data_IF_733344656360
#
_entry.id   IF_733344656360
#
_cell.length_a   1.000
_cell.length_b   1.000
_cell.length_c   1.000
_cell.angle_alpha   90.00
_cell.angle_beta   90.00
_cell.angle_gamma   90.00
#
_symmetry.space_group_name_H-M   'P 1'
#
loop_
_entity.id
_entity.type
_entity.pdbx_description
1 polymer ?
#
# COMPACT_ATOMS: atom_id res chain seq x y z
N UNK A 1 36.97 94.81 24.93
CA UNK A 1 37.58 93.90 23.95
C UNK A 1 37.61 92.49 23.20
N UNK A 2 37.63 92.68 22.04
CA UNK A 2 37.14 91.96 21.32
C UNK A 2 38.26 90.80 21.43
N UNK A 3 37.95 89.37 21.15
CA UNK A 3 39.22 88.29 20.12
C UNK A 3 38.15 87.31 19.53
N UNK A 4 38.77 86.96 18.44
CA UNK A 4 38.25 86.44 17.55
C UNK A 4 37.72 85.22 17.47
N UNK A 5 36.72 84.68 17.33
CA UNK A 5 36.74 82.98 16.61
C UNK A 5 36.97 82.77 15.31
N UNK A 6 37.96 81.63 14.79
CA UNK A 6 38.62 81.14 13.54
C UNK A 6 37.20 80.64 12.57
N UNK A 7 36.95 81.08 11.55
CA UNK A 7 36.25 80.35 10.67
C UNK A 7 37.14 79.08 10.03
N UNK A 8 37.47 77.70 10.47
CA UNK A 8 37.75 76.85 9.89
C UNK A 8 36.93 76.11 9.14
N UNK A 9 37.52 75.65 7.64
CA UNK A 9 36.66 74.23 7.43
C UNK A 9 35.53 73.94 6.75
N UNK A 10 34.91 75.19 5.85
CA UNK A 10 33.77 74.50 4.73
C UNK A 10 33.95 74.33 3.15
N UNK A 11 35.41 74.83 2.67
CA UNK A 11 35.50 75.18 1.33
C UNK A 11 36.95 73.88 1.00
N UNK A 12 36.95 72.82 1.79
CA UNK A 12 37.99 71.95 1.30
C UNK A 12 37.02 70.58 0.71
N UNK A 13 35.97 70.08 1.62
CA UNK A 13 35.21 69.20 1.44
C UNK A 13 34.50 68.89 -0.18
N UNK A 14 33.80 70.18 -0.91
CA UNK A 14 33.92 70.39 -1.90
C UNK A 14 34.73 69.95 -3.27
N UNK A 15 35.52 70.84 -3.10
CA UNK A 15 36.32 70.50 -4.21
C UNK A 15 37.13 68.98 -4.71
N UNK A 16 37.22 67.97 -3.11
CA UNK A 16 38.02 66.53 -3.34
C UNK A 16 36.73 65.55 -3.49
N UNK A 17 35.33 66.24 -3.18
CA UNK A 17 33.62 65.65 -3.88
C UNK A 17 34.06 65.48 -4.99
N UNK A 18 34.16 66.73 -5.96
CA UNK A 18 34.16 67.12 -7.09
C UNK A 18 35.30 66.69 -8.14
N UNK A 19 36.42 65.99 -7.46
CA UNK A 19 37.82 65.77 -8.09
C UNK A 19 37.18 64.19 -8.07
N UNK A 20 37.33 63.53 -6.82
CA UNK A 20 36.47 62.26 -7.17
C UNK A 20 35.33 61.68 -8.16
N UNK A 21 34.31 61.99 -8.29
CA UNK A 21 33.45 62.21 -9.06
C UNK A 21 33.96 62.90 -10.76
N UNK A 22 34.76 63.18 -10.75
CA UNK A 22 35.37 63.35 -11.91
C UNK A 22 36.47 62.32 -12.52
N UNK A 23 37.39 61.87 -11.24
CA UNK A 23 37.82 60.85 -11.53
C UNK A 23 37.44 59.39 -11.96
N UNK A 24 36.13 59.25 -11.03
CA UNK A 24 34.75 58.08 -11.28
C UNK A 24 34.07 58.13 -12.62
N UNK A 25 34.02 59.30 -13.37
CA UNK A 25 33.68 59.54 -14.80
C UNK A 25 34.75 59.29 -15.85
N UNK A 26 36.08 59.74 -15.52
CA UNK A 26 36.95 59.31 -16.46
C UNK A 26 37.55 57.78 -16.60
N UNK A 27 37.24 57.17 -15.16
CA UNK A 27 37.38 55.79 -15.40
C UNK A 27 36.65 55.15 -15.77
N UNK A 28 34.93 55.31 -15.61
CA UNK A 28 34.43 54.77 -16.53
C UNK A 28 34.00 54.94 -18.27
N UNK A 29 34.58 55.95 -18.90
CA UNK A 29 34.76 56.36 -20.49
C UNK A 29 35.73 55.38 -20.78
N UNK A 30 37.13 55.18 -19.51
CA UNK A 30 37.58 54.25 -20.35
C UNK A 30 37.70 52.89 -20.33
N UNK A 31 36.88 52.50 -19.16
CA UNK A 31 36.10 51.19 -19.18
C UNK A 31 35.39 50.69 -20.31
N UNK A 32 34.82 51.65 -20.80
CA UNK A 32 33.23 51.78 -22.27
C UNK A 32 34.32 51.69 -23.30
N UNK A 33 35.22 52.09 -23.71
CA UNK A 33 36.94 52.37 -24.97
C UNK A 33 37.33 51.17 -24.37
N UNK A 34 37.48 50.09 -23.38
CA UNK A 34 37.89 48.60 -23.20
C UNK A 34 37.21 47.91 -23.81
N UNK A 35 35.89 47.45 -22.92
CA UNK A 35 34.53 46.84 -23.47
C UNK A 35 34.53 47.08 -25.21
N UNK A 36 34.51 48.31 -25.79
CA UNK A 36 34.11 48.83 -27.39
C UNK A 36 35.78 47.93 -28.31
N UNK A 37 36.57 48.51 -27.89
CA UNK A 37 37.91 47.73 -28.30
C UNK A 37 37.77 46.20 -28.10
N UNK A 38 37.47 45.62 -27.29
CA UNK A 38 37.32 44.30 -27.07
C UNK A 38 35.81 43.59 -27.73
N UNK A 39 35.72 44.44 -27.89
CA UNK A 39 33.74 43.65 -28.59
C UNK A 39 34.14 43.76 -30.54
N UNK A 40 34.92 45.03 -30.76
CA UNK A 40 35.25 45.32 -32.00
C UNK A 40 36.79 44.02 -32.58
N UNK A 41 37.41 43.85 -31.36
CA UNK A 41 38.62 43.05 -31.78
C UNK A 41 37.75 41.60 -31.67
N UNK A 42 37.33 41.37 -30.95
CA UNK A 42 36.61 39.58 -31.21
C UNK A 42 35.89 40.06 -32.31
N UNK A 43 35.01 40.67 -32.77
CA UNK A 43 33.82 40.62 -33.86
C UNK A 43 35.01 40.63 -35.16
N UNK A 44 36.05 41.47 -35.13
CA UNK A 44 37.34 41.90 -36.34
C UNK A 44 38.12 39.86 -36.73
N UNK A 45 38.17 39.70 -35.05
CA UNK A 45 38.94 37.87 -35.28
C UNK A 45 37.65 37.35 -35.82
N UNK A 46 36.64 37.19 -35.43
CA UNK A 46 35.81 36.38 -35.43
C UNK A 46 35.38 36.18 -37.26
N UNK A 47 35.45 37.37 -38.05
CA UNK A 47 35.13 37.34 -39.05
C UNK A 47 37.06 37.04 -39.89
N UNK A 48 37.87 36.71 -39.45
CA UNK A 48 39.09 36.86 -39.84
C UNK A 48 39.28 35.29 -39.79
N UNK A 49 38.51 34.76 -38.21
CA UNK A 49 38.65 33.18 -38.70
C UNK A 49 37.43 32.68 -39.11
N UNK A 50 36.50 33.16 -39.54
CA UNK A 50 35.50 32.42 -40.47
C UNK A 50 36.10 32.68 -41.98
N UNK A 51 36.59 33.79 -41.95
CA UNK A 51 36.86 34.06 -44.01
C UNK A 51 38.57 33.21 -43.91
N UNK A 52 39.09 32.31 -43.25
CA UNK A 52 40.81 31.83 -42.95
C UNK A 52 40.31 30.86 -43.27
N UNK A 53 39.25 30.05 -42.05
CA UNK A 53 38.45 28.76 -41.87
C UNK A 53 38.41 28.57 -43.65
N UNK A 54 37.60 29.62 -44.44
CA UNK A 54 37.02 29.14 -46.08
C UNK A 54 38.04 29.40 -46.64
N UNK A 55 39.10 29.76 -46.75
CA UNK A 55 40.13 29.91 -47.44
C UNK A 55 41.24 28.95 -47.06
N UNK A 56 41.27 28.06 -46.19
CA UNK A 56 42.37 27.02 -45.53
C UNK A 56 41.10 25.78 -46.15
N UNK A 57 40.19 25.93 -46.19
CA UNK A 57 39.34 24.68 -46.34
C UNK A 57 39.33 23.67 -47.59
N UNK A 58 40.61 24.44 -48.44
CA UNK A 58 40.73 23.58 -49.51
C UNK A 58 42.16 22.86 -49.65
N UNK A 59 43.13 23.13 -48.16
CA UNK A 59 44.51 22.39 -48.47
C UNK A 59 45.01 21.81 -46.95
N UNK A 60 44.18 22.04 -45.86
CA UNK A 60 44.85 21.64 -44.19
C UNK A 60 44.11 20.16 -43.77
N UNK A 61 42.77 20.46 -44.56
CA UNK A 61 41.53 19.60 -43.36
C UNK A 61 41.69 18.36 -42.99
N UNK A 62 42.67 17.64 -43.50
CA UNK A 62 42.60 16.59 -43.24
C UNK A 62 43.94 15.67 -42.61
N UNK A 63 45.17 16.72 -41.98
CA UNK A 63 45.65 16.42 -41.34
C UNK A 63 46.38 17.71 -39.94
N UNK A 64 45.61 18.54 -40.42
CA UNK A 64 45.16 19.58 -39.05
C UNK A 64 44.12 18.57 -37.95
N UNK A 65 43.08 17.62 -38.30
CA UNK A 65 41.65 17.45 -37.63
C UNK A 65 42.71 16.35 -37.05
N UNK A 66 43.55 15.60 -37.60
CA UNK A 66 43.85 14.23 -36.88
C UNK A 66 44.92 14.93 -35.87
N UNK A 67 45.52 15.45 -36.27
CA UNK A 67 46.90 16.26 -34.88
C UNK A 67 46.39 16.58 -33.58
N UNK A 68 44.58 17.66 -33.89
CA UNK A 68 44.28 17.98 -32.79
C UNK A 68 43.09 16.95 -32.15
N UNK A 69 42.82 16.08 -32.29
CA UNK A 69 42.03 14.81 -32.22
C UNK A 69 43.10 13.76 -31.32
N UNK A 70 44.12 13.75 -31.42
CA UNK A 70 44.94 12.75 -30.82
C UNK A 70 46.10 13.15 -29.61
N UNK A 71 44.91 14.65 -29.30
CA UNK A 71 46.07 15.28 -27.77
C UNK A 71 44.28 16.04 -27.07
N UNK A 72 43.27 15.52 -27.27
CA UNK A 72 41.97 15.96 -26.71
C UNK A 72 41.69 14.42 -25.97
N UNK A 73 41.81 14.35 -25.07
CA UNK A 73 41.54 12.80 -24.07
C UNK A 73 39.35 12.20 -25.06
N UNK A 74 38.92 11.14 -24.75
CA UNK A 74 37.96 10.34 -25.00
C UNK A 74 36.51 11.15 -24.89
N UNK A 75 37.00 12.36 -23.93
CA UNK A 75 35.50 13.16 -23.31
C UNK A 75 35.09 13.71 -24.47
N UNK A 76 36.18 14.22 -25.65
CA UNK A 76 35.56 15.13 -26.68
C UNK A 76 34.33 15.20 -27.95
N UNK A 77 34.15 13.33 -27.72
CA UNK A 77 32.71 12.90 -28.94
C UNK A 77 31.62 12.81 -28.10
N UNK A 78 30.71 13.62 -29.12
CA UNK A 78 29.43 13.78 -28.69
C UNK A 78 29.04 12.02 -28.41
N UNK A 79 28.13 12.06 -27.94
CA UNK A 79 27.60 10.99 -27.11
C UNK A 79 26.70 10.03 -28.26
N UNK A 80 26.61 8.96 -28.92
CA UNK A 80 25.82 8.65 -30.05
C UNK A 80 24.76 9.16 -30.30
N UNK A 81 23.74 9.56 -29.64
CA UNK A 81 22.70 10.10 -29.77
C UNK A 81 22.72 11.82 -30.24
N UNK A 82 23.91 12.15 -29.87
CA UNK A 82 23.55 13.43 -30.85
C UNK A 82 25.20 13.68 -31.58
N UNK A 83 25.35 12.78 -32.75
CA UNK A 83 26.35 12.90 -33.63
C UNK A 83 25.75 13.26 -34.62
N UNK A 84 24.46 13.75 -34.58
CA UNK A 84 23.83 14.50 -36.01
C UNK A 84 23.62 15.71 -35.87
N UNK A 85 23.78 15.80 -34.35
CA UNK A 85 23.99 17.62 -34.08
C UNK A 85 25.55 18.27 -34.60
N UNK A 86 26.26 17.49 -35.08
CA UNK A 86 27.85 18.16 -35.82
C UNK A 86 27.72 17.96 -37.10
N UNK A 87 26.63 17.51 -37.68
CA UNK A 87 26.16 17.26 -38.77
C UNK A 87 26.05 19.09 -39.75
N UNK A 88 26.30 19.76 -40.55
CA UNK A 88 26.00 21.25 -41.16
C UNK A 88 25.83 20.86 -43.09
N UNK A 89 24.74 21.32 -43.30
CA UNK A 89 23.25 22.34 -43.01
C UNK A 89 22.62 20.60 -42.02
N UNK A 90 21.86 21.34 -40.93
CA UNK A 90 20.95 20.15 -40.52
C UNK A 90 19.44 19.61 -41.34
N UNK A 91 20.15 18.20 -41.44
CA UNK A 91 19.14 17.57 -42.20
C UNK A 91 17.88 17.52 -41.40
N UNK A 92 17.76 17.59 -39.99
CA UNK A 92 16.43 17.66 -39.43
C UNK A 92 16.02 18.86 -39.03
N UNK A 93 16.43 19.85 -39.51
CA UNK A 93 16.26 21.23 -38.97
C UNK A 93 14.85 21.64 -39.72
N UNK A 94 14.42 21.26 -41.00
CA UNK A 94 12.87 21.33 -41.88
C UNK A 94 12.07 20.26 -40.62
N UNK A 95 12.67 19.04 -40.56
CA UNK A 95 11.43 18.27 -39.88
C UNK A 95 11.21 19.06 -38.11
N UNK A 96 12.28 19.65 -37.82
CA UNK A 96 11.69 20.21 -36.12
C UNK A 96 10.98 21.21 -36.45
N UNK A 97 11.47 21.90 -37.00
CA UNK A 97 10.41 23.35 -37.56
C UNK A 97 8.95 23.14 -37.92
N UNK A 98 9.17 22.16 -38.69
CA UNK A 98 7.42 21.72 -38.73
C UNK A 98 6.92 21.15 -37.81
N UNK A 99 7.59 20.38 -36.89
CA UNK A 99 7.09 19.65 -35.75
C UNK A 99 6.48 20.91 -34.50
N UNK A 100 8.13 21.60 -34.28
CA UNK A 100 7.77 22.82 -33.61
C UNK A 100 6.60 23.76 -33.86
N UNK A 101 6.30 24.21 -34.94
CA UNK A 101 5.04 24.84 -35.95
C UNK A 101 3.61 24.06 -35.08
N UNK A 102 3.76 22.66 -35.21
CA UNK A 102 2.77 21.95 -35.17
C UNK A 102 1.92 22.02 -33.46
N UNK A 103 3.12 21.62 -33.01
CA UNK A 103 2.94 21.79 -31.50
C UNK A 103 2.39 23.14 -31.17
N UNK A 104 2.98 24.27 -31.45
CA UNK A 104 2.71 25.45 -31.30
C UNK A 104 1.50 26.20 -31.74
N UNK A 105 0.82 25.21 -32.29
CA UNK A 105 -0.69 25.44 -32.81
C UNK A 105 -1.79 24.63 -32.82
N UNK A 106 -1.07 23.39 -31.94
CA UNK A 106 -2.46 21.98 -31.64
C UNK A 106 -2.45 21.80 -30.19
N UNK A 107 -0.90 22.14 -29.86
CA UNK A 107 -1.01 21.81 -27.38
C UNK A 107 -1.90 22.84 -26.82
N UNK A 108 -2.29 23.69 -27.50
CA UNK A 108 -2.68 24.69 -26.37
C UNK A 108 -2.33 25.35 -25.26
N UNK A 109 -1.30 24.99 -25.02
CA UNK A 109 -0.90 24.41 -23.33
C UNK A 109 -0.60 26.91 -23.27
N UNK A 110 0.05 27.54 -24.07
CA UNK A 110 -0.58 28.72 -23.36
C UNK A 110 -1.95 29.49 -23.19
N UNK A 111 -2.69 28.84 -23.56
CA UNK A 111 -4.70 29.06 -23.68
C UNK A 111 -4.67 29.39 -21.82
N UNK A 112 -5.12 30.77 -21.92
CA UNK A 112 -5.55 30.96 -20.21
C UNK A 112 -6.97 30.29 -19.97
N UNK A 113 -7.57 29.61 -20.33
CA UNK A 113 -8.24 28.37 -19.83
C UNK A 113 -7.43 27.20 -18.94
N UNK A 114 -6.73 26.84 -19.67
CA UNK A 114 -5.81 25.41 -19.20
C UNK A 114 -5.04 25.82 -17.83
N UNK A 115 -4.66 27.00 -18.36
CA UNK A 115 -3.87 28.21 -17.14
C UNK A 115 -4.72 28.31 -15.77
N UNK A 116 -6.32 28.35 -15.59
CA UNK A 116 -7.37 28.71 -14.90
C UNK A 116 -7.78 27.17 -14.29
N UNK A 117 -7.75 26.20 -14.69
CA UNK A 117 -7.96 24.78 -14.21
C UNK A 117 -7.01 24.17 -13.50
N UNK A 118 -5.49 24.78 -13.90
CA UNK A 118 -4.37 24.19 -13.12
C UNK A 118 -4.21 24.88 -12.13
N UNK A 119 -4.48 26.38 -12.15
CA UNK A 119 -4.81 26.93 -10.73
C UNK A 119 -5.85 26.65 -9.65
N UNK A 120 -7.08 26.34 -10.80
CA UNK A 120 -8.08 25.47 -9.94
C UNK A 120 -8.26 24.86 -8.71
N UNK A 121 -7.03 23.53 -9.79
CA UNK A 121 -6.90 22.53 -8.97
C UNK A 121 -5.53 22.78 -8.10
N UNK A 122 -4.32 23.48 -8.11
CA UNK A 122 -3.60 23.77 -7.21
C UNK A 122 -3.87 24.43 -5.98
N UNK A 123 -5.18 24.98 -5.83
CA UNK A 123 -5.36 26.07 -5.28
C UNK A 123 -6.81 25.80 -3.92
N UNK A 124 -7.71 24.64 -4.86
CA UNK A 124 -8.99 24.20 -4.56
C UNK A 124 -8.68 22.68 -3.91
N UNK A 125 -7.82 21.93 -4.61
CA UNK A 125 -7.58 20.34 -4.68
C UNK A 125 -6.37 19.14 -4.45
N UNK A 126 -5.66 20.36 -4.51
CA UNK A 126 -3.85 19.74 -4.13
C UNK A 126 -4.21 19.03 -2.83
N UNK A 127 -4.76 19.51 -1.58
CA UNK A 127 -4.82 19.03 -0.36
C UNK A 127 -5.93 17.71 -0.41
N UNK A 128 -6.64 17.51 -1.59
CA UNK A 128 -7.34 16.29 -1.59
C UNK A 128 -6.64 14.78 -1.64
N UNK A 129 -7.44 14.13 -1.00
CA UNK A 129 -6.94 12.89 -1.13
C UNK A 129 -8.05 11.85 -1.21
N UNK A 130 -8.50 10.63 -1.59
CA UNK A 130 -9.14 9.60 -1.99
C UNK A 130 -9.67 8.99 -0.76
N UNK A 131 -8.76 9.09 -0.09
CA UNK A 131 -8.77 7.81 1.86
C UNK A 131 -8.29 9.90 2.13
N UNK A 132 -8.67 9.54 3.17
CA UNK A 132 -8.40 10.91 4.70
C UNK A 132 -7.83 9.96 5.64
N UNK A 133 -6.45 10.25 6.03
CA UNK A 133 -5.76 9.06 6.81
C UNK A 133 -5.72 9.86 7.94
N UNK A 134 -6.15 10.95 8.43
CA UNK A 134 -6.38 12.11 9.58
C UNK A 134 -7.53 11.32 10.12
N UNK A 135 -8.80 11.20 9.86
CA UNK A 135 -9.30 10.21 10.35
C UNK A 135 -9.22 9.01 10.85
N UNK A 136 -8.35 8.48 10.28
CA UNK A 136 -7.90 7.23 10.88
C UNK A 136 -6.79 7.34 12.03
N UNK A 137 -5.96 7.99 11.84
CA UNK A 137 -4.68 8.07 13.10
C UNK A 137 -5.72 8.61 14.73
N UNK A 138 -6.55 9.63 14.51
CA UNK A 138 -7.59 10.14 15.13
C UNK A 138 -8.47 9.25 16.28
N UNK A 139 -9.06 7.75 15.32
CA UNK A 139 -9.29 6.72 15.83
C UNK A 139 -8.74 6.14 17.50
N UNK A 140 -9.87 6.41 18.43
CA UNK A 140 -9.10 6.14 20.18
C UNK A 140 -8.25 4.65 20.52
N UNK A 141 -9.23 3.53 19.63
CA UNK A 141 -9.22 2.20 19.53
C UNK A 141 -8.71 1.51 18.75
N UNK A 142 -8.52 -0.09 18.58
CA UNK A 142 -8.06 -0.62 17.60
C UNK A 142 -9.81 -0.55 17.07
N UNK A 143 -9.96 -1.02 15.36
CA UNK A 143 -10.66 -0.91 14.52
C UNK A 143 -11.23 -2.44 13.72
N UNK A 144 -12.57 -2.58 13.98
CA UNK A 144 -12.76 -3.74 12.98
C UNK A 144 -11.98 -3.84 11.41
N UNK A 145 -11.81 -4.80 11.02
CA UNK A 145 -12.13 -4.76 9.75
C UNK A 145 -13.13 -4.23 8.93
N UNK A 146 -14.23 -4.30 8.70
CA UNK A 146 -15.48 -4.03 8.38
C UNK A 146 -15.36 -2.66 8.29
N UNK A 147 -15.34 -1.85 9.94
CA UNK A 147 -15.51 -0.38 9.83
C UNK A 147 -14.35 0.18 9.13
N UNK A 148 -13.65 -0.81 9.08
CA UNK A 148 -12.47 0.36 7.94
C UNK A 148 -12.53 0.24 6.61
N UNK A 149 -13.17 -0.71 6.64
CA UNK A 149 -13.43 -1.01 5.01
C UNK A 149 -14.54 0.04 4.91
N UNK A 150 -15.55 0.23 5.19
CA UNK A 150 -16.72 1.02 5.36
C UNK A 150 -16.32 2.64 5.60
N UNK A 151 -15.24 3.01 6.35
CA UNK A 151 -14.72 4.78 6.32
C UNK A 151 -13.55 4.92 4.97
N UNK A 152 -12.64 3.92 4.45
CA UNK A 152 -12.09 4.08 3.40
C UNK A 152 -12.97 4.40 1.85
N UNK A 153 -14.05 3.37 2.17
CA UNK A 153 -15.36 3.39 0.96
C UNK A 153 -15.93 4.37 0.93
N UNK A 154 -16.18 5.23 2.26
CA UNK A 154 -17.35 6.17 1.89
C UNK A 154 -16.07 7.60 1.73
N UNK A 155 -14.95 7.55 2.19
CA UNK A 155 -13.85 8.70 1.66
C UNK A 155 -13.83 8.56 0.55
N UNK A 156 -13.89 7.27 -0.32
CA UNK A 156 -13.54 7.34 -1.63
C UNK A 156 -14.90 7.80 -2.47
N UNK A 157 -15.88 7.33 -2.32
CA UNK A 157 -17.54 8.23 -2.95
C UNK A 157 -17.68 9.16 -2.26
N UNK A 158 -17.06 10.03 -0.92
CA UNK A 158 -17.37 11.78 -1.13
C UNK A 158 -15.74 12.11 -1.59
N UNK A 159 -15.30 12.07 -1.95
CA UNK A 159 -13.75 12.27 -2.83
C UNK A 159 -14.34 12.28 -4.44
N UNK A 160 -15.44 10.78 -4.73
CA UNK A 160 -15.07 11.02 -6.02
C UNK A 160 -16.92 11.62 -6.65
N UNK A 161 -17.83 11.98 -5.16
CA UNK A 161 -18.80 13.41 -5.13
C UNK A 161 -18.15 14.89 -5.50
N UNK A 162 -17.30 14.93 -4.63
CA UNK A 162 -16.58 16.04 -4.77
C UNK A 162 -15.60 16.55 -6.34
N UNK A 163 -15.27 15.04 -6.84
CA UNK A 163 -14.64 15.43 -8.07
C UNK A 163 -15.56 15.81 -9.16
N UNK A 164 -16.99 15.58 -9.11
CA UNK A 164 -18.11 15.18 -9.80
C UNK A 164 -19.07 16.57 -9.82
N UNK A 165 -19.22 16.92 -8.45
CA UNK A 165 -20.16 18.17 -8.01
C UNK A 165 -19.50 19.31 -8.12
N UNK A 166 -17.90 19.26 -7.63
CA UNK A 166 -17.53 20.74 -7.27
C UNK A 166 -16.50 20.86 -8.67
N UNK A 167 -15.25 19.80 -8.75
CA UNK A 167 -13.99 20.01 -9.42
C UNK A 167 -14.37 20.11 -10.69
N UNK A 168 -15.86 19.33 -11.47
CA UNK A 168 -15.80 19.34 -12.58
C UNK A 168 -16.64 20.24 -13.33
N UNK A 169 -17.37 20.53 -12.29
CA UNK A 169 -18.67 21.94 -12.47
C UNK A 169 -17.85 23.09 -12.50
N UNK A 170 -16.77 23.74 -11.76
CA UNK A 170 -15.72 24.81 -11.91
C UNK A 170 -15.00 24.55 -13.24
N UNK A 171 -14.55 23.41 -13.38
CA UNK A 171 -13.74 23.64 -14.78
C UNK A 171 -14.80 23.51 -16.29
N UNK A 172 -16.09 23.44 -16.01
CA UNK A 172 -17.48 23.75 -17.10
C UNK A 172 -17.30 25.08 -16.75
N UNK A 173 -17.66 25.62 -15.67
CA UNK A 173 -17.55 27.74 -15.64
C UNK A 173 -16.43 27.95 -15.93
N UNK A 174 -15.15 27.26 -16.31
CA UNK A 174 -14.16 28.00 -16.67
C UNK A 174 -13.85 28.21 -18.37
N UNK A 175 -14.59 26.79 -19.02
CA UNK A 175 -14.84 26.73 -20.21
C UNK A 175 -16.18 27.40 -20.69
N UNK A 176 -16.86 27.45 -19.98
CA UNK A 176 -17.89 28.39 -20.75
C UNK A 176 -17.79 29.62 -20.73
N UNK A 177 -17.33 30.27 -19.87
CA UNK A 177 -16.04 31.77 -19.88
C UNK A 177 -15.73 32.05 -20.39
N UNK A 178 -14.58 30.88 -20.92
CA UNK A 178 -13.46 30.86 -22.23
C UNK A 178 -14.44 31.59 -23.38
N UNK A 179 -15.26 30.43 -23.50
CA UNK A 179 -15.94 30.40 -25.22
C UNK A 179 -16.91 31.65 -24.92
N UNK A 180 -17.53 32.17 -23.69
CA UNK A 180 -17.58 34.06 -24.29
C UNK A 180 -16.91 34.94 -24.52
N UNK A 181 -15.62 34.55 -23.87
CA UNK A 181 -13.97 35.61 -24.47
C UNK A 181 -13.73 34.83 -25.64
N UNK A 182 -13.99 34.21 -26.13
CA UNK A 182 -13.46 33.96 -27.37
C UNK A 182 -11.97 32.92 -27.18
N UNK A 183 -11.84 32.11 -26.44
CA UNK A 183 -10.25 32.09 -25.60
C UNK A 183 -11.13 30.45 -26.34
N UNK A 184 -11.94 30.11 -26.24
CA UNK A 184 -12.12 28.18 -27.24
C UNK A 184 -12.16 28.54 -28.41
N UNK A 185 -11.06 27.65 -29.61
CA UNK A 185 -11.75 27.67 -31.34
C UNK A 185 -12.91 27.24 -31.33
N UNK A 186 -13.45 27.85 -32.34
CA UNK A 186 -15.24 27.56 -33.33
C UNK A 186 -14.83 25.95 -33.07
N UNK A 187 -16.37 25.63 -33.23
CA UNK A 187 -16.53 24.40 -34.41
C UNK A 187 -16.81 24.52 -35.50
N UNK A 188 -15.96 24.82 -36.22
CA UNK A 188 -15.42 25.31 -37.85
C UNK A 188 -14.92 23.65 -38.63
N UNK A 189 -15.21 22.66 -38.09
CA UNK A 189 -14.22 21.13 -38.81
C UNK A 189 -13.03 21.14 -39.13
N UNK A 190 -12.16 22.36 -38.32
CA UNK A 190 -10.70 22.29 -38.40
C UNK A 190 -10.04 21.21 -37.38
N UNK A 191 -10.81 20.61 -37.19
CA UNK A 191 -10.07 19.75 -35.72
C UNK A 191 -9.43 20.33 -34.71
N UNK A 192 -9.45 21.99 -34.90
CA UNK A 192 -8.96 22.32 -33.47
C UNK A 192 -9.65 22.02 -32.33
N UNK A 193 -11.07 22.76 -31.97
CA UNK A 193 -11.67 22.35 -31.08
C UNK A 193 -11.26 20.75 -30.18
N UNK A 194 -11.16 20.07 -31.36
CA UNK A 194 -10.99 18.19 -30.83
C UNK A 194 -9.62 18.21 -29.84
N UNK A 195 -8.57 19.22 -30.58
CA UNK A 195 -6.97 19.46 -30.04
C UNK A 195 -7.11 19.89 -28.86
N UNK A 196 -7.70 20.98 -29.00
CA UNK A 196 -8.37 21.52 -27.78
C UNK A 196 -8.53 20.83 -26.39
N UNK A 197 -9.55 20.10 -26.83
CA UNK A 197 -9.81 19.12 -25.69
C UNK A 197 -9.09 18.07 -25.52
N UNK A 198 -8.57 18.04 -26.35
CA UNK A 198 -7.15 16.87 -26.16
C UNK A 198 -6.28 17.42 -24.94
N UNK A 199 -5.84 18.67 -24.70
CA UNK A 199 -4.84 19.35 -24.02
C UNK A 199 -5.66 19.04 -23.00
N UNK A 200 -7.33 19.66 -22.86
CA UNK A 200 -7.67 20.36 -21.38
C UNK A 200 -7.67 18.28 -20.91
N UNK A 201 -7.81 17.37 -21.62
CA UNK A 201 -8.06 16.12 -21.22
C UNK A 201 -7.16 15.67 -20.33
N UNK A 202 -5.72 15.97 -21.34
CA UNK A 202 -4.54 15.23 -20.82
C UNK A 202 -4.13 16.20 -19.63
N UNK A 203 -4.29 17.61 -19.53
CA UNK A 203 -3.96 18.32 -18.40
C UNK A 203 -5.03 17.53 -16.96
N UNK A 204 -6.14 17.66 -17.52
CA UNK A 204 -7.44 17.07 -16.33
C UNK A 204 -6.61 15.59 -15.78
N UNK A 205 -6.36 14.49 -16.93
CA UNK A 205 -5.93 13.70 -16.69
C UNK A 205 -4.44 13.21 -15.62
N UNK A 206 -4.01 14.23 -15.90
CA UNK A 206 -2.45 14.40 -14.73
C UNK A 206 -2.97 14.72 -13.20
N UNK A 207 -3.35 16.03 -13.58
CA UNK A 207 -4.38 15.74 -11.81
C UNK A 207 -4.75 15.02 -11.71
N UNK A 208 -5.79 13.71 -12.16
CA UNK A 208 -6.33 12.76 -11.34
C UNK A 208 -5.25 11.48 -11.06
N UNK A 209 -3.94 11.72 -12.19
CA UNK A 209 -3.15 10.42 -11.84
C UNK A 209 -2.18 11.02 -10.75
N UNK A 210 -1.76 11.74 -10.59
CA UNK A 210 -1.04 12.97 -9.27
C UNK A 210 -2.09 12.59 -8.12
N UNK A 211 -3.40 12.66 -8.00
CA UNK A 211 -4.14 12.58 -6.84
C UNK A 211 -3.96 11.20 -6.67
N UNK A 212 -4.56 10.39 -7.62
CA UNK A 212 -4.32 8.71 -7.73
C UNK A 212 -2.76 7.99 -6.86
N UNK A 213 -1.58 8.20 -7.06
CA UNK A 213 -0.44 8.37 -6.61
C UNK A 213 -0.08 8.53 -5.31
N UNK A 214 -0.63 10.18 -5.17
CA UNK A 214 -0.45 10.73 -4.04
C UNK A 214 -1.76 9.98 -3.04
N UNK A 215 -2.85 9.50 -3.00
CA UNK A 215 -3.79 9.00 -1.92
C UNK A 215 -3.17 7.30 -1.77
N UNK A 216 -2.70 6.69 -2.76
CA UNK A 216 -2.13 5.32 -3.27
C UNK A 216 -0.83 5.77 -1.96
N UNK A 217 0.25 6.33 -2.29
CA UNK A 217 1.24 6.50 -1.69
C UNK A 217 0.88 6.44 0.08
N UNK A 218 -0.23 7.62 0.16
CA UNK A 218 -0.27 7.77 1.34
C UNK A 218 -0.86 6.30 2.13
N UNK A 219 -2.03 5.87 1.37
CA UNK A 219 -2.63 5.04 1.85
C UNK A 219 -1.74 3.59 2.29
N UNK A 220 -0.57 3.49 1.49
CA UNK A 220 0.85 2.34 1.91
C UNK A 220 1.31 2.68 2.70
N UNK A 221 1.78 4.28 2.94
CA UNK A 221 2.33 4.52 4.38
C UNK A 221 1.63 4.64 5.84
N UNK A 222 0.25 4.86 5.63
CA UNK A 222 -0.67 4.50 6.20
C UNK A 222 -0.68 2.85 7.14
N UNK A 223 -0.12 1.74 5.86
CA UNK A 223 -0.82 0.56 6.50
C UNK A 223 0.61 -0.52 6.72
N UNK A 224 1.62 0.26 6.06
CA UNK A 224 2.67 -0.62 6.34
C UNK A 224 3.88 0.14 7.29
N UNK A 225 3.14 0.94 7.87
CA UNK A 225 3.90 2.07 8.78
C UNK A 225 5.53 2.84 7.93
N UNK A 226 5.54 4.14 8.57
CA UNK A 226 6.78 4.25 8.32
C UNK A 226 7.20 4.35 9.66
N UNK A 227 7.93 3.64 10.54
CA UNK A 227 8.33 3.59 12.20
C UNK A 227 9.56 4.98 11.99
N UNK A 228 9.49 6.13 11.39
CA UNK A 228 10.31 7.13 11.90
C UNK A 228 10.19 8.67 11.56
N UNK A 229 9.29 9.06 12.18
CA UNK A 229 9.13 10.42 12.24
C UNK A 229 8.71 10.80 13.42
N UNK A 230 9.27 11.63 14.47
CA UNK A 230 8.63 12.63 15.62
C UNK A 230 7.33 12.72 15.61
N UNK A 231 6.05 12.29 15.02
CA UNK A 231 5.26 13.17 14.54
C UNK A 231 4.27 12.53 15.16
N UNK A 232 3.98 11.27 16.13
CA UNK A 232 3.08 10.50 17.26
C UNK A 232 2.00 10.21 17.20
N UNK A 233 1.30 10.05 15.86
CA UNK A 233 0.00 9.48 15.10
C UNK A 233 0.45 7.69 14.65
N UNK A 234 0.46 6.88 15.34
CA UNK A 234 0.38 5.58 15.38
C UNK A 234 -1.08 4.91 14.73
N UNK A 235 -1.02 4.22 13.56
CA UNK A 235 -2.49 3.82 13.60
C UNK A 235 -3.11 3.08 14.90
N UNK A 236 -4.40 3.09 15.18
CA UNK A 236 -4.58 2.36 16.35
C UNK A 236 -4.98 0.72 16.77
N UNK A 237 -4.91 0.45 15.22
CA UNK A 237 -4.55 -1.47 15.23
C UNK A 237 -5.99 -2.06 14.58
N UNK A 238 -6.04 -3.26 14.17
CA UNK A 238 -7.25 -3.99 14.00
C UNK A 238 -7.52 -4.71 15.17
N UNK A 239 -8.88 -4.93 15.26
CA UNK A 239 -9.64 -5.90 15.72
C UNK A 239 -9.64 -7.37 15.35
N UNK A 240 -9.03 -8.41 15.83
CA UNK A 240 -8.55 -9.77 15.49
C UNK A 240 -9.14 -11.03 16.43
N UNK A 241 -10.18 -11.44 16.09
CA UNK A 241 -10.91 -12.49 17.51
C UNK A 241 -10.50 -14.10 17.64
N UNK A 242 -9.78 -14.79 18.40
CA UNK A 242 -9.55 -16.10 18.60
C UNK A 242 -11.01 -17.01 18.82
N UNK A 243 -11.07 -17.42 17.40
CA UNK A 243 -12.12 -18.74 18.07
C UNK A 243 -11.90 -20.15 17.46
N UNK A 244 -12.89 -20.97 18.62
CA UNK A 244 -12.44 -22.62 18.67
C UNK A 244 -13.53 -22.89 17.41
N UNK A 245 -13.03 -23.70 16.42
CA UNK A 245 -13.90 -23.88 15.43
C UNK A 245 -13.51 -25.68 15.40
N UNK A 246 -14.57 -26.33 15.79
CA UNK A 246 -14.21 -27.57 16.13
C UNK A 246 -14.05 -28.01 16.57
N UNK A 247 -12.26 -28.07 16.21
CA UNK A 247 -11.07 -29.03 16.60
C UNK A 247 -9.78 -27.90 16.53
N UNK A 248 -10.17 -26.89 15.85
CA UNK A 248 -9.03 -25.56 15.72
C UNK A 248 -9.64 -24.43 16.14
N UNK A 249 -7.90 -23.53 16.46
CA UNK A 249 -8.02 -22.37 16.58
C UNK A 249 -8.22 -21.33 15.81
N UNK A 250 -8.67 -20.42 15.30
CA UNK A 250 -8.58 -19.83 13.82
C UNK A 250 -9.41 -18.46 13.87
N UNK A 251 -8.70 -17.74 13.47
CA UNK A 251 -8.71 -15.93 13.50
C UNK A 251 -9.54 -15.40 13.00
N UNK A 252 -10.89 -14.67 13.45
CA UNK A 252 -11.83 -13.96 12.64
C UNK A 252 -11.80 -12.65 12.34
N UNK A 253 -11.76 -11.61 11.65
CA UNK A 253 -11.26 -12.13 10.70
C UNK A 253 -9.84 -12.63 9.92
N UNK A 254 -10.14 -13.35 8.89
CA UNK A 254 -8.66 -14.21 8.66
C UNK A 254 -7.76 -13.72 8.30
N UNK A 255 -6.32 -13.95 8.24
CA UNK A 255 -5.11 -12.82 7.67
C UNK A 255 -5.61 -12.81 6.31
N UNK A 256 -6.38 -13.78 5.48
CA UNK A 256 -6.44 -13.91 4.09
C UNK A 256 -7.53 -12.94 3.60
N UNK A 257 -8.62 -12.33 4.56
CA UNK A 257 -9.80 -11.27 4.60
C UNK A 257 -9.09 -10.18 4.96
N UNK A 258 -7.89 -9.78 5.87
CA UNK A 258 -7.10 -8.41 5.70
C UNK A 258 -5.82 -8.40 4.89
N UNK A 259 -5.67 -9.71 3.85
CA UNK A 259 -5.25 -9.09 2.97
C UNK A 259 -5.86 -8.64 1.31
N UNK A 260 -7.21 -9.64 1.15
CA UNK A 260 -8.17 -9.20 0.62
C UNK A 260 -8.73 -7.57 0.45
N UNK A 261 -9.26 -7.18 2.04
CA UNK A 261 -9.92 -5.90 2.00
C UNK A 261 -8.72 -4.70 2.01
N UNK A 262 -7.23 -5.08 2.10
CA UNK A 262 -6.76 -4.13 2.08
C UNK A 262 -5.86 -3.58 0.96
N UNK A 263 -5.99 -4.69 0.22
CA UNK A 263 -5.35 -4.58 -1.36
C UNK A 263 -6.18 -4.20 -2.27
N UNK A 264 -8.03 -4.56 -1.95
CA UNK A 264 -8.86 -4.24 -2.56
C UNK A 264 -9.21 -2.49 -2.98
N UNK A 265 -8.71 -1.66 -1.54
CA UNK A 265 -8.49 -0.62 -1.65
C UNK A 265 -7.64 0.45 -2.81
N UNK A 266 -6.98 0.27 -3.18
CA UNK A 266 -5.84 0.47 -4.06
C UNK A 266 -7.10 0.57 -5.50
N UNK A 267 -7.15 -1.10 -5.77
CA UNK A 267 -8.50 -1.09 -6.96
C UNK A 267 -9.57 -0.32 -6.91
N UNK A 268 -10.56 0.40 -5.70
CA UNK A 268 -11.07 1.14 -5.60
C UNK A 268 -10.73 2.15 -5.66
N UNK A 269 -9.97 3.20 -5.55
CA UNK A 269 -8.85 4.70 -5.83
C UNK A 269 -9.28 4.13 -7.11
N UNK A 270 -8.11 3.33 -7.92
CA UNK A 270 -7.94 3.63 -9.01
C UNK A 270 -9.19 3.81 -9.91
N UNK A 271 -10.25 2.51 -9.75
CA UNK A 271 -11.65 2.78 -10.51
C UNK A 271 -12.34 4.25 -10.29
N UNK A 272 -12.11 4.96 -8.98
CA UNK A 272 -12.70 6.46 -8.88
C UNK A 272 -12.14 7.07 -9.87
N UNK A 273 -10.70 7.09 -10.29
CA UNK A 273 -9.87 8.06 -10.73
C UNK A 273 -9.95 7.92 -12.11
N UNK A 274 -10.57 6.48 -12.78
CA UNK A 274 -10.96 6.40 -14.35
C UNK A 274 -12.10 6.42 -14.24
N UNK A 275 -13.21 6.54 -13.61
CA UNK A 275 -14.67 7.18 -13.61
C UNK A 275 -14.96 8.54 -14.20
N UNK A 276 -13.76 9.12 -14.37
CA UNK A 276 -14.15 10.62 -14.29
C UNK A 276 -14.56 10.96 -15.75
N UNK A 277 -15.60 11.67 -16.00
CA UNK A 277 -16.15 12.00 -17.99
C UNK A 277 -15.08 12.93 -18.28
N UNK A 278 -14.47 13.11 -19.62
CA UNK A 278 -13.82 14.18 -19.87
C UNK A 278 -15.05 15.57 -20.09
N UNK A 279 -14.34 17.04 -20.11
CA UNK A 279 -15.12 17.69 -20.02
C UNK A 279 -15.94 18.19 -21.42
N UNK A 280 -15.40 17.59 -22.70
CA UNK A 280 -16.40 17.96 -23.85
C UNK A 280 -17.33 17.05 -23.78
N UNK A 281 -17.74 15.72 -23.09
CA UNK A 281 -18.44 14.75 -22.79
C UNK A 281 -20.56 15.47 -22.47
N UNK A 282 -19.83 16.87 -21.44
CA UNK A 282 -20.99 17.38 -20.71
C UNK A 282 -21.58 18.56 -21.26
N UNK A 283 -20.19 19.03 -22.13
CA UNK A 283 -20.39 20.67 -22.81
C UNK A 283 -21.47 20.46 -24.38
N UNK A 284 -21.10 19.74 -25.26
CA UNK A 284 -21.78 18.63 -26.16
C UNK A 284 -22.91 17.37 -25.93
N UNK A 285 -23.70 17.82 -26.56
CA UNK A 285 -24.53 16.34 -26.39
C UNK A 285 -24.43 15.77 -27.47
N UNK A 286 -23.49 15.93 -28.47
CA UNK A 286 -23.70 14.87 -29.97
C UNK A 286 -21.81 14.91 -30.25
N UNK A 287 -20.98 14.81 -28.90
CA UNK A 287 -19.87 14.79 -29.21
C UNK A 287 -19.76 13.45 -29.55
N UNK A 288 -18.73 12.49 -30.54
CA UNK A 288 -18.81 11.37 -30.81
C UNK A 288 -17.75 10.44 -29.89
N UNK A 289 -18.43 9.73 -28.68
CA UNK A 289 -18.10 9.55 -27.66
C UNK A 289 -17.79 7.55 -27.72
N UNK A 290 -17.01 7.18 -29.23
CA UNK A 290 -17.16 5.59 -29.24
C UNK A 290 -16.21 5.09 -28.77
N UNK A 291 -15.47 5.45 -27.95
CA UNK A 291 -14.25 5.36 -27.34
C UNK A 291 -13.74 6.09 -25.56
N UNK A 292 -14.15 7.16 -25.65
CA UNK A 292 -13.34 7.95 -24.99
C UNK A 292 -14.28 9.05 -24.31
N UNK A 293 -14.97 8.42 -23.36
CA UNK A 293 -16.43 8.89 -22.16
C UNK A 293 -15.68 9.83 -21.08
N UNK A 294 -14.77 8.92 -20.57
CA UNK A 294 -13.97 8.84 -19.68
C UNK A 294 -12.28 9.82 -19.38
N UNK A 295 -11.71 10.08 -18.93
CA UNK A 295 -10.53 10.69 -18.09
C UNK A 295 -9.55 9.17 -17.93
N UNK A 296 -8.83 8.94 -18.55
CA UNK A 296 -7.67 7.63 -18.54
C UNK A 296 -6.42 8.08 -17.90
N UNK A 297 -6.58 8.29 -16.50
CA UNK A 297 -5.08 8.22 -15.46
C UNK A 297 -4.29 7.16 -15.93
N UNK A 298 -3.33 7.37 -16.15
CA UNK A 298 -2.39 6.02 -15.81
C UNK A 298 -1.25 5.81 -14.61
N UNK A 299 -1.72 4.58 -14.05
CA UNK A 299 -0.85 4.43 -12.60
C UNK A 299 0.32 2.87 -13.71
N UNK A 300 1.23 2.98 -13.46
CA UNK A 300 1.54 1.84 -13.96
C UNK A 300 1.66 1.02 -13.00
N UNK A 301 1.58 -0.19 -13.08
CA UNK A 301 1.07 -1.30 -12.50
C UNK A 301 1.98 -1.75 -12.22
N UNK A 302 3.72 -1.43 -12.30
CA UNK A 302 4.85 -1.99 -11.48
C UNK A 302 4.71 -1.32 -10.22
N UNK A 303 4.02 0.05 -10.15
CA UNK A 303 3.87 0.55 -8.81
C UNK A 303 2.81 0.27 -7.70
N UNK A 304 1.61 -0.16 -9.15
CA UNK A 304 0.64 -0.70 -7.69
C UNK A 304 1.28 -2.22 -7.43
N UNK A 305 2.04 -3.07 -7.83
CA UNK A 305 2.25 -4.26 -7.46
C UNK A 305 3.48 -4.03 -6.29
N UNK A 306 4.07 -2.76 -6.42
CA UNK A 306 4.69 -3.03 -5.48
C UNK A 306 4.17 -2.53 -4.13
N UNK A 307 3.21 -1.57 -3.91
CA UNK A 307 2.41 -1.02 -3.10
C UNK A 307 1.76 -2.48 -2.40
N UNK A 308 1.13 -3.24 -3.30
CA UNK A 308 0.34 -4.19 -2.88
C UNK A 308 1.28 -5.56 -2.38
N UNK A 309 2.72 -5.99 -2.97
CA UNK A 309 3.63 -6.68 -2.40
C UNK A 309 4.06 -6.15 -1.31
N UNK A 310 4.68 -4.70 -0.94
CA UNK A 310 4.61 -3.82 0.62
C UNK A 310 3.64 -4.56 1.35
N UNK A 311 2.27 -4.32 1.67
CA UNK A 311 1.70 -4.31 2.12
C UNK A 311 1.03 -5.85 2.39
N UNK A 312 1.36 -6.94 1.65
CA UNK A 312 1.50 -8.40 2.08
C UNK A 312 2.39 -8.34 2.87
N UNK A 313 3.90 -8.14 2.59
CA UNK A 313 4.72 -8.42 3.10
C UNK A 313 4.37 -7.95 4.67
N UNK A 314 4.48 -6.26 5.30
CA UNK A 314 3.95 -6.43 6.10
C UNK A 314 2.80 -7.15 6.74
N UNK A 315 1.73 -7.44 6.27
CA UNK A 315 0.71 -8.57 7.31
C UNK A 315 1.30 -9.69 7.35
N UNK A 316 2.22 -10.20 6.57
CA UNK A 316 2.50 -11.60 6.79
C UNK A 316 3.94 -11.32 8.28
N UNK A 317 4.53 -10.11 8.79
CA UNK A 317 5.71 -9.86 9.43
C UNK A 317 4.40 -9.98 10.48
N UNK A 318 3.65 -8.76 10.89
CA UNK A 318 2.85 -8.52 11.67
C UNK A 318 1.34 -9.80 11.95
N UNK A 319 1.08 -10.71 11.14
CA UNK A 319 0.52 -12.08 11.44
C UNK A 319 1.52 -12.90 12.46
N UNK A 320 3.11 -13.00 12.59
CA UNK A 320 3.73 -13.67 13.59
C UNK A 320 3.43 -13.56 14.96
N UNK A 321 2.74 -12.01 15.20
CA UNK A 321 2.31 -12.05 16.91
C UNK A 321 1.19 -12.65 16.87
N UNK A 322 0.47 -12.61 16.25
CA UNK A 322 -1.31 -13.63 17.06
C UNK A 322 -0.89 -14.60 16.95
N UNK A 323 -0.31 -14.96 15.45
CA UNK A 323 0.08 -16.82 15.37
C UNK A 323 1.10 -17.55 16.74
N UNK A 324 1.92 -16.77 17.33
CA UNK A 324 2.60 -16.91 17.95
C UNK A 324 2.30 -16.86 19.67
N UNK A 325 0.75 -16.11 19.60
CA UNK A 325 0.43 -15.72 20.99
C UNK A 325 -0.64 -16.77 21.03
N UNK A 326 -1.02 -17.64 20.01
CA UNK A 326 -2.24 -18.88 19.51
C UNK A 326 -1.75 -20.16 20.55
N UNK A 327 -0.01 -20.10 20.92
CA UNK A 327 0.24 -21.14 21.43
C UNK A 327 0.26 -21.50 22.47
N UNK A 328 0.07 -20.15 23.65
CA UNK A 328 -0.56 -19.89 24.47
C UNK A 328 -1.47 -20.93 25.17
N UNK A 329 -2.30 -21.47 24.35
CA UNK A 329 -3.04 -22.13 24.33
C UNK A 329 -2.86 -23.75 24.07
N UNK A 330 -2.02 -23.52 23.50
CA UNK A 330 -1.22 -25.21 23.61
C UNK A 330 -1.38 -26.04 24.50
N UNK A 331 -1.41 -25.28 25.81
CA UNK A 331 -1.84 -26.04 27.04
C UNK A 331 -3.61 -26.83 27.73
N UNK A 332 -3.96 -26.29 26.80
CA UNK A 332 -5.85 -26.21 26.23
C UNK A 332 -5.60 -27.36 25.15
N UNK A 333 -4.68 -27.99 24.35
CA UNK A 333 -4.82 -28.89 23.39
C UNK A 333 -5.78 -29.73 22.97
N UNK A 334 -5.79 -30.66 24.76
CA UNK A 334 -6.53 -31.73 24.88
C UNK A 334 -8.16 -31.09 25.13
N UNK A 335 -8.71 -30.27 25.01
CA UNK A 335 -10.13 -29.38 25.34
C UNK A 335 -10.16 -28.87 23.30
N UNK A 336 -9.28 -28.45 23.06
CA UNK A 336 -9.28 -28.22 21.87
C UNK A 336 -9.47 -29.49 20.66
N UNK A 337 -8.81 -30.08 21.21
CA UNK A 337 -8.63 -31.61 20.22
C UNK A 337 -10.09 -32.32 20.22
N UNK A 338 -10.54 -32.00 21.49
CA UNK A 338 -11.91 -32.77 21.76
C UNK A 338 -11.21 -34.65 22.35
N UNK A 339 -10.13 -34.28 22.59
CA UNK A 339 -9.29 -35.77 23.20
C UNK A 339 -9.49 -35.87 24.26
N UNK A 340 -10.17 -34.78 25.35
CA UNK A 340 -10.80 -34.83 27.14
C UNK A 340 -12.52 -35.63 26.98
N UNK A 341 -13.12 -34.65 26.02
CA UNK A 341 -14.36 -35.28 25.97
C UNK A 341 -14.52 -37.35 25.42
N UNK A 342 -13.23 -37.54 24.73
CA UNK A 342 -13.00 -38.71 24.42
C UNK A 342 -13.06 -39.69 25.37
N UNK A 343 -11.75 -39.28 25.86
CA UNK A 343 -11.06 -39.78 27.33
C UNK A 343 -12.03 -40.03 28.12
N UNK A 344 -12.72 -38.86 28.33
CA UNK A 344 -13.54 -39.13 29.82
C UNK A 344 -15.23 -40.31 29.23
N UNK A 345 -15.46 -40.61 27.98
CA UNK A 345 -16.15 -41.11 27.61
C UNK A 345 -15.92 -42.99 27.40
N UNK A 346 -14.47 -42.91 27.31
CA UNK A 346 -13.82 -44.26 27.29
C UNK A 346 -13.84 -44.74 28.69
N UNK A 347 -13.59 -43.61 29.84
CA UNK A 347 -13.42 -44.17 31.43
C UNK A 347 -15.09 -44.66 31.55
N UNK A 348 -15.98 -43.37 31.28
CA UNK A 348 -17.63 -43.98 31.38
C UNK A 348 -17.97 -44.90 30.95
N UNK A 349 -17.28 -45.44 29.58
CA UNK A 349 -17.83 -46.45 28.94
C UNK A 349 -16.35 -47.38 28.79
N UNK A 350 -16.07 -48.59 29.62
CA UNK A 350 -14.94 -49.00 29.00
C UNK A 350 -15.59 -50.14 28.44
N UNK A 351 -14.56 -50.50 26.80
CA UNK A 351 -14.44 -51.10 25.90
C UNK A 351 -14.24 -52.61 26.50
N UNK A 352 -15.43 -53.49 26.15
CA UNK A 352 -15.27 -54.93 26.59
C UNK A 352 -14.38 -55.40 25.61
N UNK A 353 -12.80 -56.33 25.93
CA UNK A 353 -12.19 -56.76 24.93
C UNK A 353 -12.82 -57.39 24.10
N UNK A 354 -12.32 -57.60 22.74
CA UNK A 354 -13.04 -58.79 22.19
C UNK A 354 -12.17 -59.88 21.84
N UNK A 355 -13.07 -61.09 22.05
CA UNK A 355 -12.41 -62.47 22.32
C UNK A 355 -11.84 -62.63 20.97
N UNK A 356 -10.32 -62.29 21.22
CA UNK A 356 -9.69 -63.20 19.75
C UNK A 356 -10.21 -65.03 19.75
N UNK A 357 -10.86 -65.26 18.57
CA UNK A 357 -11.12 -66.80 17.83
C UNK A 357 -10.13 -67.41 17.81
N UNK A 358 -9.96 -68.46 18.54
CA UNK A 358 -8.53 -69.49 18.16
C UNK A 358 -8.38 -69.38 16.55
N UNK A 359 -7.41 -69.64 15.89
CA UNK A 359 -7.45 -69.46 14.57
C UNK A 359 -7.64 -71.37 14.88
N UNK A 360 -8.96 -71.90 13.75
CA UNK A 360 -8.52 -73.38 13.43
C UNK A 360 -7.31 -74.38 12.95
N UNK A 361 -6.85 -75.53 13.40
CA UNK A 361 -5.60 -76.06 12.74
C UNK A 361 -6.39 -76.55 11.33
N UNK A 362 -5.76 -76.76 10.43
CA UNK A 362 -5.57 -77.42 9.08
C UNK A 362 -5.57 -78.40 9.38
N UNK A 363 -6.75 -79.28 8.71
CA UNK A 363 -6.43 -81.00 8.69
C UNK A 363 -5.58 -81.55 7.96
N UNK A 364 -4.72 -82.37 8.41
CA UNK A 364 -4.19 -83.65 7.64
C UNK A 364 -4.17 -84.97 8.41
N UNK A 365 -4.33 -85.89 7.62
CA UNK A 365 -4.95 -86.98 7.75
C UNK A 365 -3.81 -88.00 8.86
N UNK A 366 -4.39 -89.10 9.41
CA UNK A 366 -4.35 -90.59 9.37
C UNK A 366 -4.05 -90.88 10.73
N UNK A 367 -5.27 -92.02 10.53
CA UNK A 367 -5.14 -93.72 10.88
C UNK A 367 -4.81 -93.96 12.61
N UNK A 368 -5.81 -94.83 12.80
CA UNK A 368 -5.74 -95.96 13.66
C UNK A 368 -5.28 -95.98 15.38
N UNK A 369 -6.21 -96.25 16.08
CA UNK A 369 -6.15 -97.58 17.02
C UNK A 369 -6.46 -97.23 17.87
N UNK A 370 -6.63 -98.73 18.67
CA UNK A 370 -7.60 -99.18 19.51
C UNK A 370 -7.28 -99.28 21.13
N UNK A 371 -8.16 -98.66 22.27
CA UNK A 371 -8.62 -99.56 23.14
C UNK A 371 -8.13 -98.77 24.70
N UNK A 372 -8.41 -99.57 25.93
CA UNK A 372 -8.16 -98.83 27.41
C UNK A 372 -8.56 -97.99 28.05
N UNK A 373 -9.49 -97.83 29.06
CA UNK A 373 -10.41 -97.81 29.70
C UNK A 373 -8.72 -97.03 30.74
N UNK A 374 -9.13 -95.43 31.50
CA UNK A 374 -8.73 -95.59 32.76
C UNK A 374 -9.51 -94.05 33.28
N UNK A 375 -9.85 -94.13 34.58
CA UNK A 375 -10.83 -93.36 35.39
C UNK A 375 -9.92 -92.22 35.99
N UNK A 376 -9.78 -90.69 35.82
CA UNK A 376 -8.73 -89.88 36.41
C UNK A 376 -9.71 -88.67 36.86
N UNK A 377 -10.15 -88.69 37.62
CA UNK A 377 -11.06 -87.07 37.81
C UNK A 377 -10.13 -85.79 37.96
N UNK A 378 -10.79 -84.87 36.91
CA UNK A 378 -9.81 -83.41 37.18
C UNK A 378 -11.26 -82.52 36.85
N UNK A 379 -11.11 -81.28 37.50
CA UNK A 379 -11.83 -80.28 37.66
C UNK A 379 -12.33 -79.47 37.21
N UNK A 380 -13.78 -79.13 38.01
CA UNK A 380 -14.72 -77.72 37.42
C UNK A 380 -13.85 -76.51 37.43
N UNK A 381 -13.14 -76.02 36.89
CA UNK A 381 -12.40 -75.08 36.41
C UNK A 381 -13.95 -74.01 36.15
N UNK A 382 -14.23 -73.27 37.72
CA UNK A 382 -14.82 -71.61 37.47
C UNK A 382 -14.20 -70.64 36.85
N UNK A 383 -14.08 -70.24 35.50
CA UNK A 383 -14.00 -69.11 34.36
C UNK A 383 -14.75 -68.36 35.58
N UNK A 384 -14.14 -68.09 36.36
CA UNK A 384 -15.07 -66.46 36.92
C UNK A 384 -14.75 -65.16 35.76
N UNK A 385 -15.94 -65.13 34.97
CA UNK A 385 -15.51 -63.72 33.87
C UNK A 385 -15.39 -62.57 34.98
N UNK A 386 -14.20 -61.73 34.83
CA UNK A 386 -14.00 -60.51 34.93
C UNK A 386 -14.40 -59.46 34.51
N UNK A 387 -15.87 -59.18 35.01
CA UNK A 387 -16.65 -57.79 34.28
C UNK A 387 -15.40 -56.78 34.84
N UNK A 388 -15.42 -55.85 33.75
CA UNK A 388 -14.80 -54.84 33.63
C UNK A 388 -15.06 -53.66 34.92
N UNK A 389 -14.88 -53.96 36.18
CA UNK A 389 -15.11 -52.89 37.34
C UNK A 389 -15.33 -51.42 36.51
N UNK A 390 -16.19 -50.49 36.68
CA UNK A 390 -16.45 -49.33 36.49
C UNK A 390 -15.85 -48.82 37.13
N UNK A 391 -15.50 -47.21 36.50
CA UNK A 391 -14.61 -46.22 37.26
C UNK A 391 -15.13 -46.15 38.67
N UNK A 392 -14.63 -46.35 39.83
CA UNK A 392 -15.04 -45.79 41.28
C UNK A 392 -15.40 -44.25 41.42
N UNK A 393 -16.28 -44.30 42.13
CA UNK A 393 -17.23 -42.89 42.77
C UNK A 393 -15.90 -41.88 43.35
N UNK A 394 -14.61 -42.34 43.51
CA UNK A 394 -13.69 -41.36 43.88
C UNK A 394 -12.63 -41.01 42.63
N UNK A 395 -12.36 -41.69 41.48
CA UNK A 395 -11.83 -41.20 40.41
C UNK A 395 -13.11 -40.82 39.29
N UNK A 396 -14.39 -40.83 39.48
CA UNK A 396 -15.07 -39.87 38.91
C UNK A 396 -15.28 -38.45 39.99
N UNK A 397 -15.03 -38.37 41.25
CA UNK A 397 -15.04 -37.48 42.05
C UNK A 397 -13.93 -36.32 41.44
N UNK A 398 -12.59 -37.11 41.61
CA UNK A 398 -11.15 -36.52 41.39
C UNK A 398 -11.38 -36.03 39.54
N UNK A 399 -12.05 -36.24 38.90
CA UNK A 399 -12.06 -36.31 37.52
C UNK A 399 -12.68 -34.69 37.54
N UNK A 400 -14.45 -34.63 37.95
CA UNK A 400 -15.14 -33.98 38.33
C UNK A 400 -14.34 -32.40 38.88
N UNK A 401 -13.53 -32.85 39.87
CA UNK A 401 -13.10 -31.63 40.65
C UNK A 401 -11.97 -31.14 39.62
N UNK A 402 -10.96 -32.18 38.75
CA UNK A 402 -10.27 -31.30 38.13
C UNK A 402 -11.02 -30.31 36.80
N UNK A 403 -11.93 -31.05 36.20
CA UNK A 403 -12.50 -30.62 35.12
C UNK A 403 -13.21 -29.08 35.64
N UNK A 404 -13.68 -28.74 36.56
CA UNK A 404 -14.28 -27.99 37.09
C UNK A 404 -13.10 -26.96 37.62
N UNK A 405 -12.34 -27.20 38.28
CA UNK A 405 -11.32 -26.28 38.32
C UNK A 405 -10.89 -25.72 37.09
N UNK A 406 -9.97 -26.32 36.03
CA UNK A 406 -9.61 -26.14 34.78
C UNK A 406 -10.71 -25.06 34.15
N UNK A 407 -12.14 -25.50 34.44
CA UNK A 407 -13.06 -24.36 33.27
C UNK A 407 -13.22 -23.00 34.57
N UNK A 408 -12.54 -22.99 36.10
CA UNK A 408 -12.87 -22.05 36.23
C UNK A 408 -11.34 -21.02 35.75
N UNK A 409 -9.79 -22.22 36.16
CA UNK A 409 -9.14 -21.80 35.13
C UNK A 409 -8.85 -20.57 33.80
N UNK A 410 -9.47 -21.36 33.23
CA UNK A 410 -9.89 -20.59 31.80
C UNK A 410 -10.39 -19.46 32.08
N UNK A 411 -11.35 -19.39 32.66
CA UNK A 411 -12.66 -18.30 32.21
C UNK A 411 -12.16 -16.82 32.99
N UNK A 412 -10.90 -17.11 34.13
CA UNK A 412 -10.64 -16.26 35.32
C UNK A 412 -8.99 -15.87 35.25
N UNK A 413 -8.67 -16.57 34.89
CA UNK A 413 -6.57 -16.64 34.49
C UNK A 413 -6.69 -16.24 33.29
N UNK A 414 -7.25 -16.79 32.12
CA UNK A 414 -7.03 -16.30 31.13
C UNK A 414 -6.88 -14.82 30.28
N UNK A 415 -5.79 -14.29 29.78
CA UNK A 415 -5.70 -12.91 29.68
C UNK A 415 -6.57 -12.52 28.19
N UNK A 416 -7.59 -12.07 28.31
CA UNK A 416 -8.85 -11.52 26.86
C UNK A 416 -8.76 -10.56 26.41
N UNK A 417 -7.51 -9.55 25.99
CA UNK A 417 -7.66 -8.72 25.13
C UNK A 417 -5.79 -8.50 24.96
N UNK A 418 -5.34 -8.49 24.20
CA UNK A 418 -3.70 -8.22 24.26
C UNK A 418 -3.69 -7.38 22.80
N UNK A 419 -2.50 -6.23 22.64
CA UNK A 419 -1.97 -5.52 21.76
C UNK A 419 -0.25 -6.29 21.27
N UNK A 420 -0.44 -6.56 19.65
CA UNK A 420 0.79 -7.12 19.00
C UNK A 420 0.65 -6.63 18.05
N UNK A 421 1.69 -5.53 18.21
CA UNK A 421 1.89 -4.35 16.93
C UNK A 421 0.72 -3.87 16.43
N UNK A 422 0.40 -4.08 15.37
CA UNK A 422 -0.71 -3.90 14.11
C UNK A 422 -2.42 -4.81 14.91
N UNK A 423 -2.34 -5.58 15.42
CA UNK A 423 -3.26 -6.23 15.75
C UNK A 423 -3.64 -6.27 17.42
N UNK A 424 -4.70 -5.96 17.82
CA UNK A 424 -5.55 -6.02 18.96
C UNK A 424 -6.03 -7.46 18.74
N UNK A 425 -5.79 -8.37 19.68
CA UNK A 425 -6.46 -9.94 19.76
C UNK A 425 -7.27 -10.08 20.66
N UNK A 426 -8.77 -10.12 20.37
CA UNK A 426 -9.47 -10.73 21.53
C UNK A 426 -9.41 -12.08 21.60
N UNK A 427 -9.84 -12.82 22.85
CA UNK A 427 -9.65 -13.92 23.18
C UNK A 427 -10.81 -14.61 23.67
N UNK A 428 -11.96 -13.75 23.82
CA UNK A 428 -13.18 -14.21 24.79
C UNK A 428 -13.84 -14.92 24.44
N UNK A 429 -14.39 -15.14 23.27
CA UNK A 429 -14.86 -16.40 22.35
C UNK A 429 -14.17 -17.59 23.01
N UNK A 430 -12.64 -17.86 22.24
CA UNK A 430 -12.09 -18.96 22.56
C UNK A 430 -12.02 -18.90 23.86
N UNK A 431 -11.90 -18.18 24.75
CA UNK A 431 -11.86 -18.42 26.55
C UNK A 431 -13.22 -18.90 26.53
N UNK A 432 -14.08 -18.32 26.32
CA UNK A 432 -15.80 -18.72 26.25
C UNK A 432 -15.50 -20.38 26.01
N UNK A 433 -15.72 -20.59 24.52
CA UNK A 433 -15.50 -22.30 24.25
C UNK A 433 -15.17 -22.92 25.11
N UNK A 434 -13.69 -22.64 25.53
CA UNK A 434 -12.91 -23.49 26.37
C UNK A 434 -13.24 -23.84 27.63
N UNK A 435 -13.56 -22.96 27.97
CA UNK A 435 -14.81 -22.76 29.29
C UNK A 435 -15.41 -23.63 29.41
N UNK A 436 -16.69 -23.68 28.48
CA UNK A 436 -17.33 -24.20 27.82
C UNK A 436 -17.43 -25.83 27.61
N UNK A 437 -16.29 -26.29 27.52
CA UNK A 437 -16.17 -27.59 26.55
C UNK A 437 -15.82 -28.36 28.18
N UNK A 438 -14.95 -27.69 28.97
CA UNK A 438 -14.52 -28.21 30.14
C UNK A 438 -15.52 -28.12 31.26
N UNK A 439 -16.62 -27.64 31.43
CA UNK A 439 -18.33 -27.25 32.23
C UNK A 439 -18.73 -28.19 31.36
N UNK A 440 -18.87 -28.55 30.06
CA UNK A 440 -19.56 -29.64 29.59
C UNK A 440 -18.71 -31.66 29.86
N UNK A 441 -17.84 -31.35 30.02
CA UNK A 441 -17.12 -32.94 29.99
C UNK A 441 -17.53 -32.87 31.59
N UNK A 442 -17.49 -31.92 32.65
CA UNK A 442 -17.76 -32.10 34.39
C UNK A 442 -18.89 -32.19 34.75
N UNK A 443 -20.50 -31.93 33.73
CA UNK A 443 -21.61 -32.20 33.89
C UNK A 443 -21.82 -33.70 33.44
N UNK A 444 -21.23 -34.17 32.44
CA UNK A 444 -21.45 -35.29 31.97
C UNK A 444 -20.66 -36.88 33.31
N UNK A 445 -19.72 -36.16 33.77
CA UNK A 445 -19.13 -36.49 34.66
C UNK A 445 -19.99 -37.06 36.23
N UNK A 446 -20.71 -35.64 36.07
CA UNK A 446 -22.04 -35.69 37.52
C UNK A 446 -22.90 -36.55 37.11
N UNK A 447 -23.88 -36.19 35.79
CA UNK A 447 -24.55 -37.20 35.38
C UNK A 447 -24.81 -38.50 35.25
N UNK A 448 -22.87 -38.97 35.14
CA UNK A 448 -23.23 -40.06 36.26
C UNK A 448 -22.90 -40.74 37.38
N UNK A 449 -22.67 -39.95 38.29
CA UNK A 449 -22.47 -39.97 39.44
C UNK A 449 -23.60 -39.93 40.40
N UNK A 450 -24.14 -39.14 39.73
CA UNK A 450 -26.11 -39.08 39.95
C UNK A 450 -27.09 -40.83 39.85
N UNK A 451 -26.57 -40.73 38.40
CA UNK A 451 -27.17 -42.16 38.31
C UNK A 451 -26.64 -43.45 38.69
N UNK A 452 -25.56 -43.73 38.79
CA UNK A 452 -25.05 -44.87 39.84
C UNK A 452 -25.11 -44.83 41.08
N UNK A 453 -25.64 -43.64 42.37
CA UNK A 453 -25.98 -43.35 43.63
C UNK A 453 -27.51 -43.49 42.89
N UNK A 454 -28.42 -42.93 41.98
CA UNK A 454 -29.64 -43.39 41.92
C UNK A 454 -29.94 -45.20 41.60
N UNK A 455 -29.32 -45.72 40.91
CA UNK A 455 -29.38 -47.18 40.86
C UNK A 455 -28.78 -47.69 42.29
N UNK A 456 -28.17 -47.55 42.65
CA UNK A 456 -27.64 -48.25 44.35
C UNK A 456 -28.64 -48.08 45.29
N UNK A 457 -29.45 -46.83 45.29
CA UNK A 457 -30.83 -46.58 45.98
C UNK A 457 -31.81 -47.22 45.35
N UNK A 458 -31.78 -47.85 44.43
CA UNK A 458 -32.79 -48.57 44.01
C UNK A 458 -33.05 -50.23 44.17
N UNK A 459 -31.77 -50.79 44.27
CA UNK A 459 -31.28 -51.67 44.84
C UNK A 459 -31.43 -51.89 46.43
#
# INVERSE_FOLDING_TARGET
MGSQGEPGTYQGNSAARQQLENADAALLEKLEDEISEDYLFSVKKAIVDFVLLESADKAVSQAAIQKACDLADDECKPPEHRKELQVVPKPWHASFDASLRFCQRHLFTTNACMLQVLDLWHTSFADLRLIDIQELYTKPTAIDLTTFQQICNKHIEAAKERLLKKWLNEVQNIFYQGNKKKLIPPNDGSGKLEAFYRCAATLMTENLQNLGLNSMLDYKNLVCHPPDTSFGHEMPGFIIRLLLDESTIRFEPSIQEFETVLLSMFDNMHKVIQSIPRIETRLYSEWQADDNATLHPVILSEILDEYKASVKKMLKWEAKGPESHTREYDKYQFLVNRQAERDVEALLSPKVPEKIEPVKPISEEDEESLDSMEEVGMPVRKDEEEIPEGPSFDDLARELTKYTRLMKRIQYESRRVIKLGLFEIHCDDLIRALAKRAEAIGDRILDRIMEDHRTINRQ
#
